data_IF_202862039908
#
_entry.id   IF_202862039908
#
_cell.length_a   1.000
_cell.length_b   1.000
_cell.length_c   1.000
_cell.angle_alpha   90.00
_cell.angle_beta   90.00
_cell.angle_gamma   90.00
#
_symmetry.space_group_name_H-M   'P 1'
#
loop_
_entity.id
_entity.type
_entity.pdbx_description
1 polymer ?
#
# COMPACT_ATOMS: atom_id res chain seq x y z
N UNK A 1 5.89 19.93 -6.38
CA UNK A 1 5.29 20.39 -7.72
C UNK A 1 4.48 21.58 -8.01
N UNK A 2 4.31 22.13 -8.92
CA UNK A 2 3.53 23.86 -8.77
C UNK A 2 2.27 23.73 -8.48
N UNK A 3 1.74 22.41 -8.67
CA UNK A 3 0.03 22.55 -9.15
C UNK A 3 -0.29 21.14 -7.36
N UNK A 4 0.52 20.65 -6.90
CA UNK A 4 0.18 19.81 -5.84
C UNK A 4 0.57 20.53 -4.21
N UNK A 5 0.31 20.92 -3.24
CA UNK A 5 0.92 21.12 -2.45
C UNK A 5 0.19 20.31 -1.18
N UNK A 6 0.67 19.46 -0.20
CA UNK A 6 0.32 18.54 0.66
C UNK A 6 0.88 18.70 2.30
N UNK A 7 0.20 18.89 3.46
CA UNK A 7 0.27 18.88 4.68
C UNK A 7 -0.52 17.97 5.30
N UNK A 8 0.42 17.40 6.21
CA UNK A 8 -0.16 16.71 6.94
C UNK A 8 0.58 16.40 8.57
N UNK A 9 -0.28 16.26 9.71
CA UNK A 9 0.27 16.02 11.13
C UNK A 9 -0.49 14.37 11.50
N UNK A 10 0.20 14.27 12.42
CA UNK A 10 0.22 12.65 12.83
C UNK A 10 0.73 12.41 14.41
N UNK A 11 -0.56 11.91 15.50
CA UNK A 11 0.07 11.63 16.49
C UNK A 11 0.21 10.25 16.62
N UNK A 12 1.14 9.27 17.21
CA UNK A 12 0.92 7.79 17.78
C UNK A 12 1.51 7.94 18.77
N UNK A 13 0.89 6.68 19.75
CA UNK A 13 0.99 6.34 20.95
C UNK A 13 0.56 5.23 20.96
N UNK A 14 1.86 4.61 21.52
CA UNK A 14 2.47 3.04 22.10
C UNK A 14 2.29 3.09 23.62
N UNK A 15 1.56 1.83 24.23
CA UNK A 15 1.35 1.62 25.22
C UNK A 15 1.77 -0.12 25.49
N UNK A 16 3.07 -0.37 26.06
CA UNK A 16 2.67 -1.74 26.56
C UNK A 16 2.53 -1.80 28.06
N UNK A 17 1.90 -3.48 28.32
CA UNK A 17 1.07 -4.14 28.81
C UNK A 17 1.41 -5.35 29.36
N UNK A 18 0.64 -5.86 30.32
CA UNK A 18 1.20 -6.73 31.11
C UNK A 18 2.74 -7.20 31.17
N UNK A 19 3.22 -6.83 31.51
CA UNK A 19 4.99 -6.59 31.81
C UNK A 19 5.58 -6.75 30.28
N UNK A 20 5.25 -5.69 29.50
CA UNK A 20 5.92 -5.52 27.99
C UNK A 20 5.26 -6.62 27.27
N UNK A 21 4.77 -7.53 27.39
CA UNK A 21 4.24 -8.87 26.10
C UNK A 21 3.38 -8.56 25.43
N UNK A 22 2.76 -7.23 25.49
CA UNK A 22 1.15 -6.51 24.77
C UNK A 22 1.64 -5.33 24.55
N UNK A 23 1.47 -4.82 23.14
CA UNK A 23 1.75 -3.27 22.88
C UNK A 23 0.57 -2.94 22.21
N UNK A 24 -0.28 -2.68 22.81
CA UNK A 24 -1.18 -1.30 21.98
C UNK A 24 -0.79 -0.26 21.00
N UNK A 25 -0.87 -0.17 20.25
CA UNK A 25 -0.76 1.32 19.38
C UNK A 25 -1.88 2.17 18.79
N UNK A 26 -1.86 3.46 19.32
CA UNK A 26 -3.36 4.20 18.39
C UNK A 26 -2.57 5.40 17.75
N UNK A 27 -2.99 5.62 16.42
CA UNK A 27 -2.25 6.34 15.61
C UNK A 27 -3.74 7.43 15.01
N UNK A 28 -3.22 8.16 14.66
CA UNK A 28 -4.13 9.51 13.92
C UNK A 28 -3.20 10.49 13.35
N UNK A 29 -4.07 10.58 11.67
CA UNK A 29 -3.44 11.34 10.90
C UNK A 29 -4.51 11.94 10.51
N UNK A 30 -3.90 13.69 10.28
CA UNK A 30 -4.77 14.49 9.16
C UNK A 30 -4.22 14.56 8.33
N UNK A 31 -4.22 15.11 7.09
CA UNK A 31 -3.98 15.91 6.22
C UNK A 31 -4.51 16.52 5.56
N UNK A 32 -4.18 17.95 4.56
CA UNK A 32 -5.10 18.78 3.79
C UNK A 32 -3.87 18.88 2.92
N UNK A 33 -4.83 18.89 1.57
CA UNK A 33 -4.14 18.72 0.28
C UNK A 33 -4.82 20.03 -0.71
N UNK A 34 -3.79 20.90 -1.36
CA UNK A 34 -4.06 21.73 -2.47
C UNK A 34 -4.05 20.61 -3.78
N UNK A 35 -4.54 20.69 -4.79
CA UNK A 35 -4.81 19.90 -6.07
C UNK A 35 -5.25 21.15 -7.14
N UNK A 36 -4.52 21.16 -8.08
CA UNK A 36 -4.63 22.17 -8.69
C UNK A 36 -3.84 21.74 -10.60
N UNK A 37 -4.39 22.33 -11.49
CA UNK A 37 -3.50 22.52 -12.83
C UNK A 37 -3.29 23.68 -13.41
N UNK A 38 -2.34 24.62 -13.19
CA UNK A 38 -1.80 25.84 -13.32
C UNK A 38 -2.56 26.10 -15.00
N UNK A 39 -2.05 25.44 -16.14
CA UNK A 39 -2.60 25.45 -17.03
C UNK A 39 -4.06 25.68 -18.01
N UNK A 40 -4.92 25.66 -16.98
CA UNK A 40 -6.38 25.44 -16.98
C UNK A 40 -7.15 26.38 -16.05
N UNK A 41 -6.35 27.04 -15.21
CA UNK A 41 -6.56 27.84 -13.94
C UNK A 41 -7.49 26.87 -13.21
N UNK A 42 -7.18 25.53 -13.05
CA UNK A 42 -8.06 24.72 -12.31
C UNK A 42 -7.18 24.68 -10.35
N UNK A 43 -8.11 24.96 -9.22
CA UNK A 43 -7.40 24.21 -8.23
C UNK A 43 -8.76 24.27 -7.44
N UNK A 44 -8.56 22.98 -6.59
CA UNK A 44 -9.26 22.63 -5.44
C UNK A 44 -8.63 21.74 -4.11
N UNK A 45 -9.59 21.26 -3.25
CA UNK A 45 -9.00 20.60 -2.17
C UNK A 45 -9.14 19.02 -1.55
N UNK A 46 -8.62 18.61 -1.23
CA UNK A 46 -8.62 17.04 -0.63
C UNK A 46 -8.27 16.69 0.73
N UNK A 47 -9.39 16.68 1.72
CA UNK A 47 -8.78 15.99 2.80
C UNK A 47 -9.09 14.72 3.63
N UNK A 48 -7.63 14.72 3.95
CA UNK A 48 -7.71 13.18 4.40
C UNK A 48 -7.44 13.05 6.15
N UNK A 49 -8.03 11.73 6.44
CA UNK A 49 -8.23 11.67 8.05
C UNK A 49 -8.01 10.04 8.10
N UNK A 50 -6.95 9.64 9.00
CA UNK A 50 -6.38 8.14 9.18
C UNK A 50 -6.76 8.16 10.45
N UNK A 51 -7.40 6.96 10.94
CA UNK A 51 -7.49 6.26 12.47
C UNK A 51 -6.74 4.99 12.52
N UNK A 52 -5.92 4.53 13.08
CA UNK A 52 -5.43 3.38 13.58
C UNK A 52 -5.15 2.62 14.78
N UNK A 53 -5.73 1.53 14.60
CA UNK A 53 -5.78 0.98 16.08
C UNK A 53 -4.79 -0.84 15.99
N UNK A 54 -4.04 -0.74 16.77
CA UNK A 54 -2.90 -1.82 16.88
C UNK A 54 -2.75 -2.76 18.19
N UNK A 55 -2.30 -3.87 17.65
CA UNK A 55 -2.12 -4.86 19.07
C UNK A 55 -0.63 -5.26 18.29
N UNK A 56 -0.22 -5.97 18.93
CA UNK A 56 0.90 -6.59 19.08
C UNK A 56 1.67 -7.40 19.97
N UNK A 57 1.35 -8.89 20.41
CA UNK A 57 1.35 -10.10 21.26
C UNK A 57 2.66 -11.12 21.21
N UNK A 58 3.50 -11.20 22.06
CA UNK A 58 4.41 -11.88 22.70
C UNK A 58 3.56 -13.02 22.72
N UNK A 59 3.84 -14.06 21.95
CA UNK A 59 2.90 -15.34 21.80
C UNK A 59 4.19 -16.20 22.44
N UNK A 60 5.45 -16.20 22.38
CA UNK A 60 6.52 -16.83 22.63
C UNK A 60 7.62 -16.37 22.69
N UNK A 61 8.72 -16.93 23.16
CA UNK A 61 10.03 -16.13 23.25
C UNK A 61 10.78 -15.86 21.87
N UNK A 62 9.94 -16.66 20.94
CA UNK A 62 10.11 -17.00 19.19
C UNK A 62 8.98 -16.70 18.74
N UNK A 63 7.96 -16.58 18.92
CA UNK A 63 6.85 -15.62 17.93
C UNK A 63 5.86 -14.98 18.89
N UNK A 64 5.89 -13.51 17.42
CA UNK A 64 5.38 -12.29 17.33
C UNK A 64 4.11 -12.42 16.81
N UNK A 65 3.32 -11.99 17.08
CA UNK A 65 2.30 -11.84 15.81
C UNK A 65 1.19 -10.11 16.46
N UNK A 66 0.85 -10.03 15.38
CA UNK A 66 0.16 -8.44 15.06
C UNK A 66 -1.27 -8.29 14.77
N UNK A 67 -2.27 -7.14 15.06
CA UNK A 67 -3.57 -7.12 14.39
C UNK A 67 -3.75 -5.58 14.66
N UNK A 68 -3.71 -4.80 13.29
CA UNK A 68 -3.96 -3.69 13.02
C UNK A 68 -5.24 -3.50 12.17
N UNK A 69 -6.26 -2.36 12.77
CA UNK A 69 -7.24 -1.91 11.69
C UNK A 69 -6.98 -0.52 11.58
N UNK A 70 -7.85 -0.05 10.06
CA UNK A 70 -7.23 1.64 9.74
C UNK A 70 -8.41 1.96 9.36
N UNK A 71 -8.88 2.47 9.63
CA UNK A 71 -9.92 3.76 8.70
C UNK A 71 -9.73 5.09 8.48
N UNK A 72 -9.85 5.21 6.94
CA UNK A 72 -9.96 6.19 6.37
C UNK A 72 -10.74 6.90 5.48
N UNK A 73 -10.72 8.53 5.86
CA UNK A 73 -12.13 9.16 5.51
C UNK A 73 -11.61 10.20 5.12
N UNK A 74 -11.59 10.41 3.02
CA UNK A 74 -11.20 11.74 2.32
C UNK A 74 -12.32 11.46 2.12
N UNK A 75 -12.08 13.21 1.73
CA UNK A 75 -13.04 14.31 0.84
C UNK A 75 -12.73 15.48 0.16
N UNK A 76 -13.30 15.79 -0.95
CA UNK A 76 -12.66 17.02 -1.29
C UNK A 76 -12.78 16.25 -3.16
N UNK A 77 -11.30 17.12 -3.51
CA UNK A 77 -11.27 16.34 -5.01
C UNK A 77 -9.81 15.19 -4.85
N UNK A 78 -10.59 14.18 -4.97
CA UNK A 78 -9.60 12.62 -4.95
C UNK A 78 -9.50 12.60 -6.13
N UNK A 79 -9.51 13.23 -7.47
CA UNK A 79 -9.01 13.11 -8.71
C UNK A 79 -7.46 13.31 -8.73
N UNK A 80 -7.00 13.14 -10.18
CA UNK A 80 -6.25 13.70 -10.92
C UNK A 80 -6.26 14.55 -12.21
N UNK A 81 -6.30 15.90 -12.12
CA UNK A 81 -6.89 16.95 -13.01
C UNK A 81 -6.16 16.73 -14.47
N UNK A 82 -5.11 15.92 -14.38
CA UNK A 82 -4.46 15.77 -15.75
C UNK A 82 -4.51 13.83 -16.41
N UNK A 83 -5.93 13.27 -15.76
CA UNK A 83 -6.40 11.92 -16.40
C UNK A 83 -7.36 12.58 -16.63
N UNK A 84 -7.87 11.40 -17.89
CA UNK A 84 -9.05 11.56 -19.00
C UNK A 84 -9.68 10.06 -18.70
N UNK A 85 -11.05 9.80 -18.57
CA UNK A 85 -12.10 8.94 -18.59
C UNK A 85 -11.90 8.81 -20.12
N UNK A 86 -12.62 7.18 -20.62
CA UNK A 86 -13.09 7.35 -21.93
C UNK A 86 -14.76 6.65 -21.79
N UNK A 87 -15.32 7.94 -22.80
CA UNK A 87 -16.64 7.26 -23.11
C UNK A 87 -17.09 7.29 -24.35
N UNK A 88 -17.89 6.30 -25.08
CA UNK A 88 -17.80 5.80 -26.45
C UNK A 88 -16.99 6.32 -26.92
N UNK A 89 -15.76 5.90 -26.50
CA UNK A 89 -14.53 5.97 -27.70
C UNK A 89 -13.51 7.71 -27.37
N UNK A 90 -14.35 8.31 -27.25
CA UNK A 90 -13.80 9.90 -26.58
C UNK A 90 -13.54 9.87 -25.35
N UNK A 91 -12.26 10.89 -25.27
CA UNK A 91 -11.38 10.88 -23.98
C UNK A 91 -12.47 12.04 -23.23
N UNK A 92 -12.88 12.14 -22.27
CA UNK A 92 -13.43 13.00 -21.28
C UNK A 92 -12.68 12.86 -19.71
N UNK A 93 -13.19 14.28 -19.36
CA UNK A 93 -12.37 14.56 -18.34
C UNK A 93 -12.48 13.44 -17.15
N UNK A 94 -11.70 12.61 -16.29
CA UNK A 94 -12.17 11.58 -15.13
C UNK A 94 -13.45 12.60 -13.98
N UNK A 95 -14.37 11.94 -13.57
CA UNK A 95 -14.73 12.31 -12.79
C UNK A 95 -14.94 11.50 -11.80
N UNK A 96 -14.74 11.69 -9.80
CA UNK A 96 -14.81 11.03 -9.05
C UNK A 96 -15.65 11.36 -7.54
N UNK A 97 -16.22 10.39 -7.12
CA UNK A 97 -17.15 10.62 -5.55
C UNK A 97 -16.12 12.00 -5.04
N UNK A 98 -16.22 12.78 -4.48
CA UNK A 98 -16.19 14.04 -3.74
C UNK A 98 -15.74 13.23 -1.97
N UNK A 99 -15.70 11.64 -1.90
CA UNK A 99 -15.68 10.91 -0.19
C UNK A 99 -15.27 9.71 -0.74
N UNK A 100 -14.52 9.46 0.00
CA UNK A 100 -14.12 7.77 -0.12
C UNK A 100 -13.77 7.50 1.36
N UNK A 101 -14.27 6.29 1.91
CA UNK A 101 -14.45 5.95 3.28
C UNK A 101 -14.07 4.05 3.00
N UNK A 102 -12.49 4.37 3.83
CA UNK A 102 -11.74 3.01 3.66
C UNK A 102 -11.62 2.17 4.72
N UNK A 103 -11.49 0.75 4.67
CA UNK A 103 -10.96 0.02 6.18
C UNK A 103 -9.66 -0.38 5.89
N UNK A 104 -9.29 -0.81 6.03
CA UNK A 104 -8.28 -2.56 6.65
C UNK A 104 -7.95 -3.20 7.46
N UNK A 105 -7.92 -4.46 7.66
CA UNK A 105 -7.42 -5.39 8.53
C UNK A 105 -6.34 -5.70 8.03
N UNK A 106 -4.75 -5.54 8.92
CA UNK A 106 -3.61 -6.55 8.87
C UNK A 106 -2.99 -7.04 10.05
N UNK A 107 -2.66 -8.05 9.36
CA UNK A 107 -2.43 -9.12 10.10
C UNK A 107 -1.22 -9.88 10.17
N UNK A 108 -0.44 -10.10 11.09
CA UNK A 108 1.21 -10.18 10.88
C UNK A 108 1.41 -11.23 11.84
N UNK A 109 2.26 -12.44 11.44
CA UNK A 109 2.98 -13.28 12.35
C UNK A 109 4.71 -13.49 12.02
N UNK A 110 5.59 -13.28 13.01
CA UNK A 110 6.98 -13.11 13.23
C UNK A 110 7.48 -14.62 13.98
N UNK A 111 8.39 -15.16 13.07
CA UNK A 111 8.76 -16.09 13.76
C UNK A 111 10.71 -16.60 14.27
N UNK A 112 10.92 -16.89 14.94
CA UNK A 112 12.36 -17.22 15.13
C UNK A 112 11.84 -18.99 14.71
N UNK A 113 13.03 -19.28 13.92
CA UNK A 113 12.47 -20.99 13.62
C UNK A 113 13.60 -21.61 14.24
N UNK A 114 14.44 -21.11 14.94
CA UNK A 114 15.96 -21.56 15.07
C UNK A 114 17.15 -20.93 14.04
N UNK A 115 18.04 -22.14 14.36
CA UNK A 115 19.54 -21.71 13.53
C UNK A 115 19.40 -20.72 12.85
N UNK A 116 19.05 -19.52 13.42
CA UNK A 116 19.39 -17.99 12.74
C UNK A 116 18.35 -17.62 11.90
N UNK A 117 17.45 -18.83 11.56
CA UNK A 117 16.38 -18.55 10.73
C UNK A 117 15.05 -17.77 11.00
N UNK A 118 14.29 -17.32 10.48
CA UNK A 118 13.21 -15.97 10.81
C UNK A 118 11.88 -16.30 9.51
N UNK A 119 10.55 -16.49 10.05
CA UNK A 119 9.50 -16.50 8.97
C UNK A 119 8.85 -14.81 9.36
N UNK A 120 8.44 -14.72 8.63
CA UNK A 120 7.63 -13.19 8.50
C UNK A 120 6.16 -13.86 7.28
N UNK A 121 5.16 -13.90 8.33
CA UNK A 121 3.78 -13.98 7.12
C UNK A 121 2.87 -12.73 7.52
N UNK A 122 2.19 -12.59 7.03
CA UNK A 122 1.24 -11.37 6.25
C UNK A 122 0.36 -11.15 5.70
N UNK A 123 -0.94 -10.95 6.21
CA UNK A 123 -2.16 -10.48 5.19
C UNK A 123 -2.85 -9.41 5.47
N UNK A 124 -3.23 -8.58 4.59
CA UNK A 124 -3.96 -7.31 4.72
C UNK A 124 -5.12 -7.42 3.60
N UNK A 125 -6.41 -7.37 4.23
CA UNK A 125 -7.69 -6.98 3.73
C UNK A 125 -8.63 -5.54 3.65
N UNK A 126 -8.21 -5.30 2.65
CA UNK A 126 -8.76 -3.47 1.83
C UNK A 126 -10.27 -3.85 1.78
N UNK A 127 -11.20 -2.60 2.03
CA UNK A 127 -12.53 -2.86 1.26
C UNK A 127 -13.05 -1.19 1.44
N UNK A 128 -13.40 -0.21 0.77
CA UNK A 128 -14.10 0.70 0.64
C UNK A 128 -15.66 0.95 0.27
N UNK A 129 -15.88 2.18 0.18
CA UNK A 129 -17.40 2.64 -0.46
C UNK A 129 -17.37 2.83 -2.23
N UNK A 130 -16.07 2.62 -2.46
CA UNK A 130 -16.28 2.72 -4.20
C UNK A 130 -16.09 1.24 -4.45
N UNK A 131 -16.25 0.17 -3.68
CA UNK A 131 -16.64 -1.02 -3.89
C UNK A 131 -15.57 -1.88 -4.37
N UNK A 132 -14.06 -1.19 -4.32
CA UNK A 132 -12.78 -2.01 -4.10
C UNK A 132 -12.36 -2.60 -2.87
N UNK A 133 -12.57 -3.78 -2.96
CA UNK A 133 -11.83 -5.10 -1.98
C UNK A 133 -10.39 -5.85 -2.78
N UNK A 134 -9.98 -5.14 -1.58
CA UNK A 134 -8.16 -5.75 -2.04
C UNK A 134 -7.81 -6.51 -0.71
N UNK A 135 -6.84 -7.80 -1.41
CA UNK A 135 -5.77 -8.89 -0.50
C UNK A 135 -4.52 -8.86 -0.92
N UNK A 136 -3.81 -8.88 0.24
CA UNK A 136 -2.56 -8.79 -0.21
C UNK A 136 -1.95 -10.15 0.91
N UNK A 137 -0.99 -10.82 0.17
CA UNK A 137 -0.92 -12.07 1.27
C UNK A 137 0.74 -12.38 0.98
N UNK A 138 1.72 -11.98 2.01
CA UNK A 138 2.81 -12.40 1.95
C UNK A 138 3.75 -12.85 3.06
N UNK A 139 4.43 -14.37 2.41
CA UNK A 139 5.41 -15.02 3.36
C UNK A 139 6.90 -14.52 2.83
N UNK A 140 7.47 -14.24 3.84
CA UNK A 140 9.10 -13.84 4.02
C UNK A 140 10.01 -14.60 4.65
N UNK A 141 11.13 -14.91 4.30
CA UNK A 141 12.01 -16.02 4.94
C UNK A 141 13.12 -15.36 5.25
N UNK A 142 14.09 -15.18 6.36
CA UNK A 142 15.55 -14.60 6.33
C UNK A 142 15.94 -15.67 7.14
N UNK A 143 17.85 -16.11 6.79
CA UNK A 143 18.68 -16.72 7.24
C UNK A 143 19.55 -15.94 7.07
N UNK A 144 20.35 -16.50 8.26
CA UNK A 144 22.13 -16.01 8.28
C UNK A 144 23.04 -17.10 7.54
N UNK A 145 23.70 -16.32 6.85
CA UNK A 145 24.55 -17.49 6.24
C UNK A 145 26.04 -17.28 6.70
N UNK A 146 26.46 -17.72 7.61
CA UNK A 146 27.74 -17.90 8.27
C UNK A 146 27.61 -16.42 9.12
N UNK A 147 28.80 -15.49 9.50
CA UNK A 147 28.51 -14.96 10.84
C UNK A 147 28.01 -13.30 9.89
N UNK A 148 28.44 -13.54 8.35
CA UNK A 148 28.52 -11.67 7.71
C UNK A 148 27.21 -11.38 7.08
N UNK A 149 26.99 -12.65 6.39
CA UNK A 149 25.55 -12.51 5.47
C UNK A 149 24.17 -12.63 5.86
N UNK A 150 23.55 -12.19 5.84
CA UNK A 150 21.83 -12.20 6.12
C UNK A 150 21.01 -12.50 4.56
N UNK A 151 20.72 -13.28 4.08
CA UNK A 151 19.98 -13.76 2.90
C UNK A 151 18.47 -12.81 3.36
N UNK A 152 17.86 -12.87 2.43
CA UNK A 152 16.24 -12.24 2.40
C UNK A 152 15.31 -12.46 1.50
N UNK A 153 14.38 -13.41 1.62
CA UNK A 153 13.44 -14.20 0.56
C UNK A 153 12.11 -14.00 0.26
N UNK A 154 11.43 -13.07 0.05
CA UNK A 154 9.74 -13.14 -0.01
C UNK A 154 9.26 -13.57 -1.26
N UNK A 155 7.84 -13.47 -0.78
CA UNK A 155 6.86 -13.81 -2.08
C UNK A 155 5.37 -12.57 -1.42
N UNK A 156 4.57 -12.15 -2.83
CA UNK A 156 3.54 -11.55 -2.73
C UNK A 156 2.57 -12.00 -3.38
N UNK A 157 1.12 -11.91 -2.88
CA UNK A 157 0.21 -12.32 -4.14
C UNK A 157 -0.70 -11.04 -3.64
N UNK A 158 -1.38 -10.27 -4.50
CA UNK A 158 -2.14 -9.33 -4.50
C UNK A 158 -3.17 -9.35 -5.37
N UNK A 159 -4.78 -8.93 -4.90
CA UNK A 159 -5.55 -9.08 -6.07
C UNK A 159 -6.71 -7.98 -5.84
N UNK A 160 -7.19 -7.38 -6.30
CA UNK A 160 -8.23 -6.31 -6.21
C UNK A 160 -9.45 -6.25 -7.04
N UNK A 161 -10.81 -6.13 -6.68
CA UNK A 161 -11.83 -5.86 -7.59
C UNK A 161 -11.82 -4.37 -7.89
N UNK A 162 -12.57 -4.01 -8.87
CA UNK A 162 -12.30 -2.88 -9.76
C UNK A 162 -13.58 -1.84 -9.03
N UNK A 163 -13.42 -0.54 -9.32
CA UNK A 163 -13.98 0.48 -8.84
C UNK A 163 -15.23 0.45 -9.31
N UNK A 164 -16.82 0.68 -8.45
CA UNK A 164 -17.87 1.11 -8.91
C UNK A 164 -17.78 1.53 -10.13
N UNK A 165 -17.30 2.75 -10.56
CA UNK A 165 -17.52 3.52 -11.79
C UNK A 165 -16.30 3.80 -12.67
N UNK A 166 -15.07 2.67 -11.99
CA UNK A 166 -14.31 2.42 -13.40
C UNK A 166 -14.83 1.31 -14.44
N UNK A 167 -14.12 1.76 -15.86
CA UNK A 167 -14.80 1.44 -16.62
C UNK A 167 -13.39 1.71 -18.16
N UNK A 168 -12.80 0.71 -18.76
CA UNK A 168 -11.86 0.84 -20.00
C UNK A 168 -12.45 1.90 -20.81
N UNK A 169 -13.38 1.69 -21.30
CA UNK A 169 -14.07 2.76 -22.35
C UNK A 169 -15.65 1.98 -21.97
N UNK A 170 -16.27 3.16 -21.28
CA UNK A 170 -17.66 3.21 -20.99
C UNK A 170 -19.00 3.45 -21.77
N UNK A 171 -19.74 2.73 -22.59
CA UNK A 171 -20.64 2.41 -23.06
C UNK A 171 -21.82 3.28 -22.77
N UNK A 172 -22.44 3.79 -21.57
CA UNK A 172 -23.37 4.65 -21.01
C UNK A 172 -22.60 5.82 -20.16
N UNK A 173 -23.40 7.19 -20.05
CA UNK A 173 -23.12 8.16 -19.68
C UNK A 173 -23.41 8.11 -18.55
N UNK A 174 -22.36 8.11 -16.94
CA UNK A 174 -22.70 8.14 -15.89
C UNK A 174 -21.99 9.54 -15.04
N UNK A 175 -22.68 9.94 -14.16
CA UNK A 175 -21.95 10.52 -13.35
C UNK A 175 -20.56 10.60 -12.70
N UNK A 176 -20.08 9.34 -12.37
CA UNK A 176 -18.99 9.00 -11.97
C UNK A 176 -18.46 8.60 -12.99
N UNK A 177 -17.17 8.40 -13.33
CA UNK A 177 -16.24 8.03 -14.37
C UNK A 177 -15.34 7.53 -14.40
N UNK A 178 -14.29 6.61 -14.27
CA UNK A 178 -12.84 6.58 -14.13
C UNK A 178 -11.81 5.33 -15.08
N UNK A 179 -10.93 5.82 -15.79
CA UNK A 179 -10.14 4.84 -16.70
C UNK A 179 -8.62 4.97 -15.58
N UNK A 180 -8.66 5.17 -14.55
CA UNK A 180 -7.49 4.93 -13.67
C UNK A 180 -7.38 3.28 -13.71
N UNK A 181 -6.27 2.82 -14.42
CA UNK A 181 -5.92 1.56 -13.79
C UNK A 181 -5.98 1.36 -12.86
N UNK A 182 -5.54 1.95 -11.33
CA UNK A 182 -4.91 1.74 -10.43
C UNK A 182 -6.69 1.23 -9.38
N UNK A 183 -7.79 1.84 -9.82
CA UNK A 183 -8.83 1.21 -9.40
C UNK A 183 -9.74 0.14 -10.98
N UNK A 184 -8.93 -0.32 -11.50
CA UNK A 184 -9.29 -1.43 -12.18
C UNK A 184 -9.73 -3.00 -11.33
N UNK A 185 -9.90 -3.88 -11.83
CA UNK A 185 -10.03 -5.57 -11.27
C UNK A 185 -8.18 -5.73 -12.14
N UNK A 186 -7.37 -6.35 -10.71
CA UNK A 186 -6.02 -6.68 -11.46
C UNK A 186 -5.45 -7.57 -10.18
N UNK A 187 -4.98 -8.44 -10.78
CA UNK A 187 -3.86 -8.97 -10.01
C UNK A 187 -2.14 -8.81 -10.35
N UNK A 188 -1.19 -8.87 -9.02
CA UNK A 188 0.04 -8.65 -8.92
C UNK A 188 0.73 -10.17 -8.17
N UNK A 189 1.89 -10.39 -9.27
CA UNK A 189 2.88 -11.31 -7.77
C UNK A 189 4.04 -11.05 -7.85
N UNK A 190 4.54 -11.34 -7.06
CA UNK A 190 6.29 -10.23 -6.06
C UNK A 190 6.90 -11.37 -5.89
N UNK A 191 7.87 -11.68 -6.78
CA UNK A 191 9.18 -12.71 -5.85
C UNK A 191 10.15 -11.66 -5.50
N UNK A 192 10.81 -11.87 -4.37
CA UNK A 192 11.99 -10.93 -4.15
C UNK A 192 13.08 -11.23 -3.34
N UNK A 193 14.24 -10.77 -3.52
CA UNK A 193 15.59 -11.36 -2.66
C UNK A 193 16.54 -10.21 -2.81
N UNK A 194 16.80 -10.39 -1.01
CA UNK A 194 18.00 -9.17 -0.74
C UNK A 194 19.72 -10.44 -0.10
N UNK A 195 20.53 -9.72 -0.20
CA UNK A 195 21.74 -10.22 0.72
C UNK A 195 22.28 -8.66 1.06
N UNK A 196 22.56 -9.11 2.62
CA UNK A 196 22.88 -7.70 2.72
C UNK A 196 24.34 -8.22 3.85
N UNK A 197 25.58 -7.77 3.53
CA UNK A 197 26.51 -8.35 3.89
C UNK A 197 27.33 -7.20 5.14
N UNK A 198 27.49 -7.73 6.32
CA UNK A 198 28.54 -6.51 7.17
C UNK A 198 29.71 -6.64 6.94
N UNK A 199 30.19 -5.94 6.27
CA UNK A 199 31.80 -5.94 5.49
C UNK A 199 32.43 -5.36 6.62
N UNK A 200 32.60 -4.53 7.58
CA UNK A 200 33.08 -3.63 8.71
C UNK A 200 32.47 -2.89 9.58
N UNK A 201 32.88 -3.46 11.07
CA UNK A 201 32.57 -3.16 12.04
C UNK A 201 33.33 -2.44 12.74
N UNK A 202 33.90 -0.84 13.26
CA UNK A 202 34.67 -0.27 14.38
C UNK A 202 33.97 0.03 15.89
N UNK A 203 33.76 -0.81 16.86
CA UNK A 203 32.76 -0.29 17.81
C UNK A 203 32.95 0.83 18.11
N UNK A 204 32.14 1.98 18.18
CA UNK A 204 32.26 3.41 18.71
C UNK A 204 32.50 4.29 17.56
N UNK A 205 32.86 3.97 16.03
CA UNK A 205 33.10 4.68 15.45
C UNK A 205 32.40 4.22 13.78
N UNK A 206 31.97 3.46 13.29
CA UNK A 206 31.15 2.88 12.59
C UNK A 206 30.62 1.51 12.36
N UNK A 207 29.81 1.40 11.54
CA UNK A 207 29.44 -0.02 11.13
C UNK A 207 29.23 0.36 9.31
N UNK A 208 29.50 -0.94 8.51
CA UNK A 208 29.70 -0.44 7.24
C UNK A 208 28.97 -1.81 7.07
N UNK A 209 27.77 -1.87 5.89
CA UNK A 209 27.07 -2.70 5.54
C UNK A 209 26.63 -2.73 4.10
N UNK A 210 26.89 -3.58 3.29
CA UNK A 210 26.25 -3.65 1.71
C UNK A 210 25.08 -4.43 1.72
N UNK A 211 24.41 -4.08 0.73
CA UNK A 211 23.07 -4.53 0.22
C UNK A 211 22.93 -4.69 -0.88
N UNK A 212 22.58 -5.95 -1.78
CA UNK A 212 22.23 -5.96 -2.95
C UNK A 212 20.86 -7.09 -3.10
N UNK A 213 19.89 -6.68 -3.97
CA UNK A 213 18.38 -7.23 -4.04
C UNK A 213 18.12 -7.10 -5.37
N UNK A 214 17.01 -7.66 -5.42
CA UNK A 214 15.95 -8.21 -7.03
C UNK A 214 15.04 -8.21 -6.78
N UNK A 215 13.97 -7.73 -7.17
CA UNK A 215 12.17 -7.69 -7.31
C UNK A 215 12.11 -7.60 -8.62
N UNK A 216 11.13 -9.36 -9.15
CA UNK A 216 10.58 -9.66 -9.88
C UNK A 216 9.17 -9.39 -9.83
N UNK A 217 8.26 -8.10 -10.29
CA UNK A 217 6.92 -7.92 -10.26
C UNK A 217 6.08 -8.18 -11.55
N UNK A 218 5.35 -9.25 -11.75
CA UNK A 218 4.12 -9.59 -12.83
C UNK A 218 2.91 -8.99 -12.46
N UNK A 219 2.26 -8.47 -13.38
CA UNK A 219 0.60 -7.34 -13.09
C UNK A 219 -0.02 -7.91 -13.84
N UNK A 220 -1.17 -8.07 -14.33
CA UNK A 220 -1.86 -8.84 -14.80
C UNK A 220 -3.60 -8.15 -14.42
N UNK A 221 -3.64 -7.01 -15.67
CA UNK A 221 -5.24 -6.23 -15.57
C UNK A 221 -6.00 -7.48 -16.20
N UNK A 222 -7.02 -7.34 -15.81
CA UNK A 222 -7.98 -7.82 -16.28
C UNK A 222 -9.21 -7.49 -17.21
N UNK A 223 -9.28 -6.11 -17.15
CA UNK A 223 -10.17 -5.22 -17.70
C UNK A 223 -9.74 -3.70 -18.61
N UNK A 224 -8.31 -3.77 -17.87
CA UNK A 224 -7.58 -2.42 -18.65
C UNK A 224 -7.03 -2.44 -19.84
N UNK A 225 -7.33 -1.65 -21.02
CA UNK A 225 -6.66 -1.89 -22.58
C UNK A 225 -5.69 -1.40 -22.70
N UNK A 226 -4.31 -1.49 -23.21
CA UNK A 226 -3.36 -0.26 -24.00
C UNK A 226 -4.52 -0.06 -25.10
N UNK A 227 -4.41 1.24 -25.41
CA UNK A 227 -5.17 2.06 -26.20
C UNK A 227 -4.40 1.94 -27.90
N UNK A 228 -2.91 1.69 -27.48
CA UNK A 228 -2.15 1.91 -29.02
C UNK A 228 -2.44 0.18 -29.23
N UNK A 229 -2.65 -0.56 -28.55
CA UNK A 229 -2.72 -1.63 -29.47
C UNK A 229 -3.93 -3.10 -29.44
N UNK A 230 -4.53 -2.08 -28.51
CA UNK A 230 -5.87 -2.64 -28.63
C UNK A 230 -5.83 -4.02 -27.67
N UNK A 231 -4.80 -4.19 -26.82
CA UNK A 231 -4.63 -5.37 -26.18
C UNK A 231 -4.68 -5.32 -24.22
N UNK A 232 -5.01 -6.30 -23.99
CA UNK A 232 -5.25 -6.30 -22.14
C UNK A 232 -3.72 -5.90 -21.70
N UNK A 233 -3.57 -4.68 -21.32
CA UNK A 233 -2.09 -4.77 -20.09
C UNK A 233 -1.68 -5.40 -19.24
#
# INVERSE_FOLDING_TARGET
EPDYKADAFSVDVSQETFGGMTTVNLGFTRGADKVGQKTIGFFDQAKHWQYRVGVTQILTPKWLASANIEAIADSGYLGNPYRAARVFGAAVPERLPRTRSSRALNLRVIGDLGSRDALRVSYRYFWDNWDVKAHTAEAGYSRYLGESFLADAFVRYYSQSGALFYSDNAQTETTYVSRNRQLSDFDNFVIGGKLSFDWKKQPGQYDLKAHAGVELLNVNYKDFTDIRTGSLY
#
